data_IF_670326855267
#
_entry.id   IF_670326855267
#
_cell.length_a   1.000
_cell.length_b   1.000
_cell.length_c   1.000
_cell.angle_alpha   90.00
_cell.angle_beta   90.00
_cell.angle_gamma   90.00
#
_symmetry.space_group_name_H-M   'P 1'
#
loop_
_entity.id
_entity.type
_entity.pdbx_description
1 polymer ?
#
# COMPACT_ATOMS: atom_id res chain seq x y z
N UNK A 1 18.67 2.70 -22.66
CA UNK A 1 17.95 3.49 -22.21
C UNK A 1 16.63 3.10 -21.74
N UNK A 2 16.34 4.15 -20.94
CA UNK A 2 15.28 3.71 -19.83
C UNK A 2 14.26 3.96 -19.97
N UNK A 3 13.14 2.91 -20.97
CA UNK A 3 11.97 3.39 -21.57
C UNK A 3 10.85 3.99 -20.59
N UNK A 4 10.84 3.69 -19.49
CA UNK A 4 10.14 4.36 -18.29
C UNK A 4 10.91 5.83 -17.24
N UNK A 5 12.02 5.68 -18.16
CA UNK A 5 12.49 7.17 -16.95
C UNK A 5 11.75 8.52 -18.26
N UNK A 6 11.38 8.46 -19.27
CA UNK A 6 10.63 9.82 -19.75
C UNK A 6 9.74 10.03 -18.92
N UNK A 7 8.25 9.15 -18.25
CA UNK A 7 7.23 9.26 -17.45
C UNK A 7 7.78 9.71 -16.36
N UNK A 8 7.71 10.85 -15.64
CA UNK A 8 7.91 12.02 -14.81
C UNK A 8 7.17 11.09 -13.20
N UNK A 9 7.80 10.73 -12.63
CA UNK A 9 6.99 9.74 -11.40
C UNK A 9 6.19 10.03 -10.58
N UNK A 10 5.52 10.84 -10.87
CA UNK A 10 3.90 11.38 -10.78
C UNK A 10 2.91 11.00 -11.37
N UNK A 11 3.32 11.25 -12.70
CA UNK A 11 2.40 11.11 -13.63
C UNK A 11 2.13 9.56 -13.76
N UNK A 12 3.64 8.65 -13.25
CA UNK A 12 3.02 7.01 -13.64
C UNK A 12 1.81 6.47 -12.10
N UNK A 13 1.83 7.10 -11.00
CA UNK A 13 0.85 7.05 -9.99
C UNK A 13 -0.42 7.05 -10.43
N UNK A 14 -0.63 7.89 -11.15
CA UNK A 14 -2.00 8.36 -11.87
C UNK A 14 -2.34 7.56 -13.03
N UNK A 15 -1.59 7.40 -13.89
CA UNK A 15 -1.46 6.19 -14.63
C UNK A 15 -2.33 4.53 -14.00
N UNK A 16 -1.17 4.55 -13.04
CA UNK A 16 -1.58 3.12 -12.27
C UNK A 16 -3.06 3.23 -12.15
N UNK A 17 -3.39 4.29 -11.09
CA UNK A 17 -4.85 4.67 -10.94
C UNK A 17 -6.08 4.49 -12.04
N UNK A 18 -5.31 5.04 -13.18
CA UNK A 18 -6.87 5.32 -14.10
C UNK A 18 -6.74 4.24 -14.89
N UNK A 19 -5.34 3.20 -14.96
CA UNK A 19 -5.51 1.75 -16.05
C UNK A 19 -6.33 1.22 -14.73
N UNK A 20 -5.98 1.17 -13.49
CA UNK A 20 -6.78 0.47 -12.13
C UNK A 20 -8.67 0.50 -12.55
N UNK A 21 -8.40 1.58 -13.01
CA UNK A 21 -10.48 2.01 -12.90
C UNK A 21 -10.66 1.83 -14.09
N UNK A 22 -10.28 1.83 -15.13
CA UNK A 22 -10.43 1.09 -16.63
C UNK A 22 -10.53 -0.56 -16.38
N UNK A 23 -9.65 -0.92 -16.01
CA UNK A 23 -9.57 -2.42 -15.40
C UNK A 23 -10.64 -3.09 -14.75
N UNK A 24 -11.37 -2.34 -13.93
CA UNK A 24 -12.11 -2.02 -12.62
C UNK A 24 -13.74 -2.49 -13.44
N UNK A 25 -13.76 -1.76 -15.00
CA UNK A 25 -14.94 -1.92 -15.48
C UNK A 25 -15.29 -2.45 -16.86
N UNK A 26 -13.74 -3.19 -16.88
CA UNK A 26 -14.08 -4.42 -17.65
C UNK A 26 -14.96 -5.69 -18.03
N UNK A 27 -15.96 -5.96 -18.48
CA UNK A 27 -16.46 -7.29 -18.36
C UNK A 27 -15.75 -8.07 -18.81
N UNK A 28 -16.01 -8.05 -20.39
CA UNK A 28 -15.18 -8.87 -21.15
C UNK A 28 -13.99 -10.19 -20.97
N UNK A 29 -14.67 -10.91 -20.75
CA UNK A 29 -12.81 -12.05 -20.37
C UNK A 29 -12.09 -12.06 -21.10
N UNK A 30 -12.79 -12.60 -22.29
CA UNK A 30 -11.47 -12.86 -23.54
C UNK A 30 -10.65 -11.47 -23.51
N UNK A 31 -11.24 -10.05 -23.64
CA UNK A 31 -10.35 -8.82 -23.41
C UNK A 31 -9.16 -9.27 -22.19
N UNK A 32 -9.71 -9.45 -20.64
CA UNK A 32 -9.09 -9.79 -19.73
C UNK A 32 -7.74 -10.65 -19.99
N UNK A 33 -7.76 -11.29 -20.73
CA UNK A 33 -7.00 -12.50 -20.93
C UNK A 33 -5.84 -12.38 -21.77
N UNK A 34 -6.22 -11.91 -22.88
CA UNK A 34 -5.19 -10.58 -23.70
C UNK A 34 -4.42 -9.70 -22.99
N UNK A 35 -4.92 -8.92 -22.48
CA UNK A 35 -4.21 -8.06 -21.94
C UNK A 35 -3.81 -8.63 -20.53
N UNK A 36 -3.79 -9.02 -19.80
CA UNK A 36 -2.96 -10.10 -18.41
C UNK A 36 -2.08 -10.74 -19.26
N UNK A 37 -1.84 -11.53 -20.40
CA UNK A 37 -0.88 -11.67 -21.39
C UNK A 37 0.18 -10.64 -21.66
N UNK A 38 0.04 -9.64 -22.14
CA UNK A 38 0.63 -8.83 -22.62
C UNK A 38 1.29 -7.94 -21.52
N UNK A 39 0.89 -7.63 -20.68
CA UNK A 39 1.02 -7.13 -19.36
C UNK A 39 1.89 -7.71 -18.85
N UNK A 40 1.76 -9.27 -18.78
CA UNK A 40 2.60 -10.23 -17.86
C UNK A 40 3.70 -10.43 -18.71
N UNK A 41 3.57 -10.34 -19.47
CA UNK A 41 5.33 -10.45 -20.87
C UNK A 41 5.55 -9.40 -20.87
N UNK A 42 5.14 -8.29 -20.94
CA UNK A 42 5.91 -6.87 -20.57
C UNK A 42 6.60 -6.64 -19.14
N UNK A 43 6.00 -7.29 -18.33
CA UNK A 43 6.77 -7.66 -16.94
C UNK A 43 7.84 -8.25 -16.41
N UNK A 44 8.00 -9.51 -17.11
CA UNK A 44 8.85 -10.71 -17.35
C UNK A 44 9.93 -9.83 -17.97
N UNK A 45 9.92 -9.40 -19.35
CA UNK A 45 10.92 -8.30 -19.92
C UNK A 45 11.70 -6.97 -19.11
N UNK A 46 10.78 -6.55 -18.53
CA UNK A 46 11.02 -5.60 -17.96
C UNK A 46 11.89 -6.58 -16.91
N UNK A 47 11.46 -7.65 -15.41
CA UNK A 47 11.81 -8.33 -14.60
C UNK A 47 13.60 -8.69 -15.12
N UNK A 48 13.98 -9.19 -16.17
CA UNK A 48 14.77 -9.29 -16.62
C UNK A 48 15.73 -8.28 -17.21
N UNK A 49 15.79 -6.92 -17.46
CA UNK A 49 16.30 -6.10 -18.02
C UNK A 49 16.67 -5.33 -16.96
N UNK A 50 16.04 -4.71 -15.44
CA UNK A 50 16.21 -4.19 -14.30
C UNK A 50 16.87 -5.36 -13.25
N UNK A 51 17.06 -6.59 -13.71
CA UNK A 51 18.08 -8.01 -13.45
C UNK A 51 16.93 -7.97 -11.81
N UNK A 52 16.25 -7.94 -11.63
CA UNK A 52 15.24 -7.94 -10.11
C UNK A 52 14.93 -9.79 -10.20
N UNK A 53 15.14 -10.17 -9.19
CA UNK A 53 15.34 -11.66 -8.76
C UNK A 53 13.23 -12.16 -8.92
N UNK A 54 13.81 -13.05 -10.58
CA UNK A 54 12.49 -13.72 -10.62
C UNK A 54 11.73 -14.31 -9.79
N UNK A 55 12.25 -15.38 -8.84
CA UNK A 55 12.17 -16.47 -7.78
C UNK A 55 11.28 -15.59 -7.13
N UNK A 56 11.88 -14.08 -6.47
CA UNK A 56 11.09 -13.36 -5.37
C UNK A 56 9.64 -13.11 -6.05
N UNK A 57 9.93 -12.18 -6.86
CA UNK A 57 8.57 -12.08 -7.38
C UNK A 57 8.08 -13.07 -7.67
N UNK A 58 7.98 -13.98 -7.64
CA UNK A 58 6.77 -15.42 -8.12
C UNK A 58 6.60 -15.69 -6.41
N UNK A 59 7.30 -15.75 -5.63
CA UNK A 59 7.18 -16.11 -4.46
C UNK A 59 6.24 -14.75 -3.60
N UNK A 60 6.34 -14.15 -4.07
CA UNK A 60 5.16 -12.42 -4.10
C UNK A 60 4.16 -12.40 -4.67
N UNK A 61 4.03 -12.92 -5.85
CA UNK A 61 2.81 -13.39 -6.49
C UNK A 61 1.82 -15.05 -6.18
N UNK A 62 2.26 -15.80 -5.86
CA UNK A 62 1.88 -16.49 -5.40
C UNK A 62 1.18 -16.40 -3.96
N UNK A 63 1.87 -15.36 -3.06
CA UNK A 63 1.00 -15.20 -1.92
C UNK A 63 0.15 -14.55 -1.61
N UNK A 64 -0.06 -13.43 -2.61
CA UNK A 64 -1.36 -12.79 -3.31
C UNK A 64 -1.82 -13.27 -4.07
N UNK A 65 -2.03 -14.44 -4.69
CA UNK A 65 -2.89 -15.31 -4.85
C UNK A 65 -3.54 -16.14 -4.30
N UNK A 66 -2.59 -16.92 -3.16
CA UNK A 66 -3.49 -17.56 -2.48
C UNK A 66 -4.77 -16.81 -1.46
N UNK A 67 -5.00 -15.58 -1.71
CA UNK A 67 -6.64 -14.66 -1.55
C UNK A 67 -7.65 -15.26 -2.86
N UNK A 68 -7.07 -14.46 -3.74
CA UNK A 68 -7.69 -15.31 -5.05
C UNK A 68 -8.32 -17.29 -5.12
N UNK A 69 -7.52 -18.00 -4.47
CA UNK A 69 -7.69 -19.00 -4.02
C UNK A 69 -8.99 -19.15 -3.21
N UNK A 70 -8.68 -18.26 -1.95
CA UNK A 70 -10.04 -18.42 -1.12
C UNK A 70 -11.28 -18.06 -1.62
N UNK A 71 -11.57 -16.76 -2.39
CA UNK A 71 -12.63 -16.18 -3.48
C UNK A 71 -13.18 -17.69 -4.30
N UNK A 72 -12.42 -18.28 -4.83
CA UNK A 72 -12.82 -19.28 -5.51
C UNK A 72 -13.00 -20.08 -4.84
N UNK A 73 -12.65 -20.34 -3.47
CA UNK A 73 -13.49 -21.23 -2.93
C UNK A 73 -14.94 -21.25 -2.11
N UNK A 74 -15.01 -19.68 -1.60
CA UNK A 74 -16.37 -19.24 -1.20
C UNK A 74 -17.49 -19.07 -2.54
N UNK A 75 -17.00 -18.61 -4.04
CA UNK A 75 -17.50 -18.35 -5.10
C UNK A 75 -18.18 -19.68 -5.25
N UNK A 76 -17.15 -20.68 -5.66
CA UNK A 76 -17.39 -22.12 -6.74
C UNK A 76 -18.87 -22.89 -5.68
N UNK A 77 -18.93 -22.80 -4.56
CA UNK A 77 -19.60 -23.65 -3.81
C UNK A 77 -21.19 -22.58 -3.35
N UNK A 78 -22.31 -23.03 -3.35
CA UNK A 78 -23.24 -22.56 -3.19
C UNK A 78 -23.83 -23.44 -1.89
N UNK A 79 -24.31 -23.74 -1.16
CA UNK A 79 -24.78 -24.09 0.03
C UNK A 79 -26.48 -24.21 -0.22
N UNK A 80 -27.12 -25.40 -0.84
CA UNK A 80 -28.73 -25.25 -0.95
C UNK A 80 -28.86 -26.27 0.22
N UNK A 81 -30.14 -26.09 0.15
CA UNK A 81 -31.31 -27.47 0.85
C UNK A 81 -30.74 -28.66 0.50
N UNK A 82 -30.78 -29.06 -0.30
CA UNK A 82 -29.90 -30.02 -1.15
C UNK A 82 -28.73 -30.62 -1.19
N UNK A 83 -27.87 -29.70 -0.19
CA UNK A 83 -26.48 -29.97 -0.14
C UNK A 83 -25.22 -28.60 -0.50
N UNK A 84 -24.04 -29.19 -1.13
CA UNK A 84 -23.42 -28.50 -1.55
C UNK A 84 -23.02 -28.88 -2.99
N UNK A 85 -24.18 -27.66 -3.72
CA UNK A 85 -23.58 -27.36 -5.21
C UNK A 85 -22.90 -26.84 -6.14
N UNK A 86 -22.39 -26.78 -6.88
CA UNK A 86 -21.42 -26.39 -7.94
C UNK A 86 -21.78 -24.82 -8.91
N UNK A 87 -21.55 -23.99 -8.61
CA UNK A 87 -22.61 -22.26 -8.97
C UNK A 87 -21.39 -22.19 -10.26
N UNK A 88 -21.81 -22.35 -11.25
CA UNK A 88 -20.93 -22.24 -12.86
C UNK A 88 -21.30 -20.64 -13.14
N UNK A 89 -21.58 -19.88 -12.47
CA UNK A 89 -22.30 -18.58 -12.35
C UNK A 89 -21.38 -18.01 -11.29
N UNK A 90 -20.87 -18.76 -10.34
CA UNK A 90 -19.85 -18.17 -8.93
C UNK A 90 -18.41 -18.36 -9.50
N UNK A 91 -18.67 -19.87 -10.86
CA UNK A 91 -16.96 -20.01 -11.24
C UNK A 91 -16.56 -18.90 -12.09
N UNK A 92 -17.35 -18.19 -13.01
CA UNK A 92 -17.12 -17.11 -13.76
C UNK A 92 -16.92 -16.14 -13.09
N UNK A 93 -17.78 -15.45 -12.14
CA UNK A 93 -17.41 -14.33 -11.34
C UNK A 93 -15.89 -14.38 -10.67
N UNK A 94 -15.24 -15.44 -9.71
CA UNK A 94 -14.52 -16.05 -9.72
C UNK A 94 -13.18 -15.74 -10.71
N UNK A 95 -13.82 -16.08 -11.71
CA UNK A 95 -12.48 -16.25 -12.60
C UNK A 95 -12.23 -14.84 -13.46
N UNK A 96 -13.32 -13.54 -13.24
CA UNK A 96 -13.22 -12.47 -13.87
C UNK A 96 -12.46 -11.52 -13.11
N UNK A 97 -13.10 -11.77 -11.14
CA UNK A 97 -12.04 -11.44 -10.48
C UNK A 97 -10.64 -11.68 -10.17
N UNK A 98 -10.58 -12.87 -10.61
CA UNK A 98 -9.18 -13.10 -10.36
C UNK A 98 -7.99 -13.18 -11.65
N UNK A 99 -9.13 -12.86 -12.91
CA UNK A 99 -8.43 -11.47 -14.37
C UNK A 99 -7.53 -10.04 -13.83
N UNK A 100 -8.65 -9.56 -13.58
CA UNK A 100 -8.84 -8.48 -13.00
C UNK A 100 -7.64 -7.57 -11.69
N UNK A 101 -8.06 -8.70 -10.75
CA UNK A 101 -7.03 -8.60 -9.81
C UNK A 101 -5.38 -9.35 -10.48
N UNK A 102 -5.05 -9.86 -10.98
CA UNK A 102 -4.03 -10.62 -11.41
C UNK A 102 -3.36 -9.04 -12.36
N UNK A 103 -4.23 -8.66 -13.25
CA UNK A 103 -3.68 -7.72 -14.16
C UNK A 103 -3.54 -6.49 -13.25
N UNK A 104 -4.19 -5.96 -12.58
CA UNK A 104 -4.17 -4.56 -11.75
C UNK A 104 -2.54 -5.04 -10.78
N UNK A 105 -2.37 -6.33 -10.69
CA UNK A 105 -1.27 -6.38 -9.97
C UNK A 105 0.04 -6.03 -10.59
N UNK A 106 -0.27 -7.14 -12.02
CA UNK A 106 1.11 -6.89 -12.56
C UNK A 106 1.32 -5.52 -13.32
N UNK A 107 -0.30 -4.94 -13.90
CA UNK A 107 0.13 -3.14 -14.20
C UNK A 107 0.95 -2.66 -13.48
N UNK A 108 0.54 -2.08 -11.90
CA UNK A 108 0.85 -1.50 -10.79
C UNK A 108 2.77 -2.00 -11.08
N UNK A 109 2.93 -3.25 -10.90
CA UNK A 109 4.75 -3.68 -10.74
C UNK A 109 5.12 -3.23 -11.76
N UNK A 110 4.69 -3.13 -13.20
CA UNK A 110 5.35 -3.09 -14.25
C UNK A 110 5.78 -1.61 -14.22
N UNK A 111 4.41 -0.67 -13.80
CA UNK A 111 4.48 0.96 -13.97
C UNK A 111 5.79 1.58 -12.65
N UNK A 112 5.70 0.69 -11.37
CA UNK A 112 6.31 0.95 -10.26
C UNK A 112 7.96 0.06 -9.91
N UNK A 113 8.66 -0.32 -10.97
CA UNK A 113 9.32 -1.72 -10.97
C UNK A 113 10.72 -0.50 -10.72
N UNK A 114 11.22 0.57 -11.02
CA UNK A 114 11.89 1.17 -10.72
C UNK A 114 12.11 2.15 -9.75
N UNK A 115 10.34 2.26 -9.14
CA UNK A 115 10.61 3.39 -8.13
C UNK A 115 10.55 2.48 -6.87
N UNK A 116 12.03 3.80 -6.48
CA UNK A 116 12.10 3.74 -4.72
C UNK A 116 11.66 4.65 -4.00
N UNK A 117 11.35 4.24 -2.86
CA UNK A 117 11.12 4.63 -1.67
C UNK A 117 10.51 6.24 -1.66
N UNK A 118 11.99 6.71 -1.97
CA UNK A 118 12.15 8.28 -1.99
C UNK A 118 11.96 8.91 -3.46
N UNK A 119 11.50 8.43 -4.28
CA UNK A 119 11.33 8.73 -5.30
C UNK A 119 9.91 8.84 -5.36
N UNK A 120 9.09 7.92 -4.69
CA UNK A 120 7.64 7.47 -4.30
C UNK A 120 7.38 8.86 -4.04
N UNK A 121 7.82 8.78 -2.73
CA UNK A 121 7.91 9.87 -1.72
C UNK A 121 8.19 11.79 -2.38
N UNK A 122 8.94 11.90 -3.73
CA UNK A 122 8.89 12.71 -4.18
C UNK A 122 8.05 12.95 -5.74
N UNK A 123 6.96 11.72 -5.78
CA UNK A 123 6.40 11.78 -6.38
C UNK A 123 5.16 12.30 -5.97
N UNK A 124 4.69 11.88 -4.72
CA UNK A 124 3.38 12.04 -3.91
C UNK A 124 3.57 13.64 -3.97
N UNK A 125 4.37 14.58 -3.73
CA UNK A 125 5.28 15.69 -3.81
C UNK A 125 4.40 16.94 -4.39
N UNK A 126 4.78 16.03 -5.69
CA UNK A 126 4.39 16.52 -7.21
C UNK A 126 2.89 16.60 -7.42
N UNK A 127 1.78 15.72 -7.15
CA UNK A 127 0.58 15.16 -7.12
C UNK A 127 -0.01 17.16 -6.73
N UNK A 128 -1.30 17.38 -7.81
CA UNK A 128 -1.91 18.55 -6.98
C UNK A 128 -2.86 18.37 -6.01
N UNK A 129 -1.87 18.37 -4.55
CA UNK A 129 -2.71 18.24 -3.16
C UNK A 129 -2.75 19.34 -2.55
N UNK A 130 -3.95 19.65 -2.07
CA UNK A 130 -3.83 21.05 -1.07
C UNK A 130 -2.59 20.83 -0.07
N UNK A 131 -2.28 22.47 0.06
CA UNK A 131 -0.66 22.38 0.58
C UNK A 131 -1.17 21.79 2.04
N UNK A 132 -2.02 21.96 2.76
CA UNK A 132 -2.44 21.32 4.07
C UNK A 132 -1.72 19.62 4.14
N UNK A 133 -2.60 18.81 2.71
CA UNK A 133 -1.90 17.27 3.23
C UNK A 133 -0.34 17.28 3.00
N UNK A 134 -0.16 18.60 2.12
CA UNK A 134 1.41 18.28 1.79
C UNK A 134 2.50 18.43 2.65
N UNK A 135 1.98 19.32 3.68
CA UNK A 135 2.75 19.35 4.90
C UNK A 135 2.47 18.72 5.83
N UNK A 136 0.93 17.96 6.33
CA UNK A 136 1.12 16.91 7.19
C UNK A 136 1.95 15.62 6.43
N UNK A 137 1.94 15.37 5.20
CA UNK A 137 2.60 14.29 4.84
C UNK A 137 4.36 14.23 4.63
N UNK A 138 4.66 15.08 4.65
CA UNK A 138 6.17 15.68 4.85
C UNK A 138 6.68 15.35 6.26
N UNK A 139 5.62 15.86 7.49
CA UNK A 139 5.47 15.82 8.78
C UNK A 139 5.48 14.06 9.08
N UNK A 140 4.69 13.82 8.66
CA UNK A 140 4.27 12.10 8.68
C UNK A 140 5.58 11.22 8.21
N UNK A 141 6.13 11.27 7.42
CA UNK A 141 7.49 11.15 6.59
C UNK A 141 8.23 10.90 7.93
N UNK A 142 8.90 12.13 7.69
CA UNK A 142 9.94 12.78 9.19
C UNK A 142 9.59 11.86 10.40
N UNK A 143 8.67 11.88 10.83
CA UNK A 143 7.66 10.79 12.20
C UNK A 143 7.96 9.37 12.46
N UNK A 144 7.94 9.11 10.80
CA UNK A 144 7.64 7.77 10.93
C UNK A 144 9.26 7.21 11.06
N UNK A 145 10.31 7.91 10.27
CA UNK A 145 11.69 7.98 10.74
C UNK A 145 12.20 7.56 12.07
N UNK A 146 11.99 9.15 12.93
CA UNK A 146 12.33 9.33 14.45
C UNK A 146 11.44 8.13 15.00
N UNK A 147 10.32 7.63 14.91
CA UNK A 147 9.58 6.96 15.58
C UNK A 147 10.02 5.73 15.91
N UNK A 148 10.65 5.11 14.15
CA UNK A 148 11.05 4.14 14.06
C UNK A 148 12.29 4.16 14.70
N UNK A 149 12.99 4.79 14.58
CA UNK A 149 14.71 4.88 15.78
C UNK A 149 14.38 4.52 17.26
N UNK A 150 13.58 5.43 17.58
CA UNK A 150 12.56 5.35 19.15
C UNK A 150 12.27 3.82 19.41
N UNK A 151 11.48 2.91 18.42
CA UNK A 151 11.65 1.60 18.27
C UNK A 151 12.61 0.73 18.73
N UNK A 152 13.60 0.99 17.59
CA UNK A 152 14.89 0.37 17.83
C UNK A 152 15.70 0.45 19.03
N UNK A 153 15.37 1.46 19.95
CA UNK A 153 15.93 2.00 20.81
C UNK A 153 15.35 0.82 22.21
N UNK A 154 14.04 1.13 22.22
CA UNK A 154 13.53 0.45 22.64
C UNK A 154 13.54 -1.04 22.59
N UNK A 155 13.53 -1.08 21.60
CA UNK A 155 13.77 -2.66 21.21
C UNK A 155 15.65 -3.52 22.13
N UNK A 156 16.34 -2.74 22.07
CA UNK A 156 17.63 -2.76 22.19
C UNK A 156 17.29 -3.20 24.02
N UNK A 157 16.57 -1.77 24.02
CA UNK A 157 16.86 -1.85 26.07
C UNK A 157 16.09 -3.18 26.65
N UNK A 158 15.33 -3.50 25.95
CA UNK A 158 14.45 -4.90 26.40
C UNK A 158 15.01 -5.88 25.90
N UNK A 159 15.91 -6.41 24.62
CA UNK A 159 16.92 -7.73 24.60
C UNK A 159 17.93 -7.40 25.65
N UNK A 160 18.81 -6.04 26.22
CA UNK A 160 19.46 -6.54 27.54
C UNK A 160 18.89 -6.49 28.74
N UNK A 161 17.67 -6.20 28.50
CA UNK A 161 16.97 -6.94 29.77
C UNK A 161 16.60 -8.57 29.73
N UNK A 162 17.18 -9.10 28.58
CA UNK A 162 17.00 -10.18 28.81
C UNK A 162 15.62 -11.05 28.03
N UNK A 163 14.72 -9.78 27.46
CA UNK A 163 13.21 -10.19 26.58
C UNK A 163 13.65 -11.27 24.98
N UNK A 164 13.05 -12.18 25.32
CA UNK A 164 13.31 -12.95 23.41
C UNK A 164 11.81 -12.55 23.37
N UNK A 165 11.79 -12.47 22.34
CA UNK A 165 10.40 -12.71 21.79
C UNK A 165 9.24 -14.13 21.61
N UNK A 166 8.62 -14.83 21.96
CA UNK A 166 8.41 -15.80 22.03
C UNK A 166 6.53 -15.55 21.54
N UNK A 167 5.93 -16.66 21.16
CA UNK A 167 4.60 -16.71 20.85
C UNK A 167 3.98 -17.03 22.11
N UNK A 168 3.79 -16.31 23.00
CA UNK A 168 3.33 -16.02 24.50
C UNK A 168 2.25 -15.16 24.84
N UNK A 169 1.20 -15.20 25.61
CA UNK A 169 0.93 -14.22 26.25
C UNK A 169 1.32 -12.93 26.56
N UNK A 170 2.56 -13.48 27.74
CA UNK A 170 3.87 -12.25 28.07
C UNK A 170 3.78 -11.58 27.16
N UNK A 171 4.45 -12.23 25.64
CA UNK A 171 5.02 -11.79 24.61
C UNK A 171 3.92 -10.40 24.27
N UNK A 172 2.77 -10.83 23.99
CA UNK A 172 1.55 -9.75 23.74
C UNK A 172 1.60 -8.68 24.19
N UNK A 173 1.36 -8.71 26.13
CA UNK A 173 1.22 -7.29 26.70
C UNK A 173 2.50 -6.87 26.50
N UNK A 174 3.61 -7.22 26.79
CA UNK A 174 5.13 -6.66 26.32
C UNK A 174 5.04 -5.53 25.02
N UNK A 175 4.33 -6.68 24.15
CA UNK A 175 4.03 -5.95 22.47
C UNK A 175 3.23 -4.29 22.77
N UNK A 176 1.96 -4.68 22.89
CA UNK A 176 1.21 -3.97 24.08
C UNK A 176 1.52 -2.80 24.67
N UNK A 177 2.10 -3.00 26.06
CA UNK A 177 2.75 -2.02 26.39
C UNK A 177 4.11 -1.03 25.73
N UNK A 178 4.86 -1.69 24.74
CA UNK A 178 5.56 -1.23 23.71
C UNK A 178 4.88 -0.04 22.55
N UNK A 179 4.00 -0.60 21.91
CA UNK A 179 3.19 0.55 21.21
C UNK A 179 2.45 1.38 21.97
N UNK A 180 1.86 1.38 23.80
CA UNK A 180 1.45 2.58 24.12
C UNK A 180 2.35 3.76 24.54
N UNK A 181 3.60 3.21 25.17
CA UNK A 181 5.26 3.91 24.69
C UNK A 181 5.35 4.44 23.74
N UNK A 182 5.09 4.14 22.57
CA UNK A 182 5.73 4.69 21.40
C UNK A 182 4.50 5.50 20.81
N UNK A 183 3.64 5.34 21.76
CA UNK A 183 2.30 6.43 21.68
C UNK A 183 2.29 7.91 22.61
N UNK A 184 2.69 7.31 23.08
CA UNK A 184 2.85 8.61 24.22
C UNK A 184 4.36 9.31 23.62
N UNK A 185 5.22 8.89 23.46
CA UNK A 185 6.18 9.64 22.16
C UNK A 185 5.71 10.27 21.15
N UNK A 186 5.40 9.88 20.45
CA UNK A 186 4.44 10.44 19.80
C UNK A 186 3.64 11.56 20.01
N UNK A 187 3.03 11.68 20.62
CA UNK A 187 1.91 12.72 21.09
C UNK A 187 3.11 13.69 21.99
N UNK A 188 4.07 13.57 22.76
CA UNK A 188 4.73 14.47 23.19
C UNK A 188 5.50 15.21 21.83
N UNK A 189 6.04 14.43 21.02
CA UNK A 189 6.64 14.91 19.63
C UNK A 189 5.38 16.02 19.18
N UNK A 190 4.15 15.61 19.11
CA UNK A 190 3.13 16.39 18.17
C UNK A 190 2.93 17.55 18.80
N UNK A 191 3.09 17.76 20.23
CA UNK A 191 2.78 18.91 20.98
C UNK A 191 4.20 19.41 21.17
N UNK A 192 5.31 18.97 20.69
CA UNK A 192 6.75 19.87 20.64
C UNK A 192 6.65 20.64 19.44
N UNK A 193 6.10 19.84 18.75
CA UNK A 193 5.98 20.71 16.65
C UNK A 193 4.91 21.35 16.87
N UNK A 194 3.74 21.53 17.41
CA UNK A 194 2.45 22.53 17.46
C UNK A 194 3.14 24.02 18.28
N UNK A 195 4.16 23.82 19.30
CA UNK A 195 3.93 24.87 19.67
C UNK A 195 5.38 25.41 18.86
N UNK A 196 6.17 24.62 18.66
CA UNK A 196 7.50 25.17 17.60
C UNK A 196 6.46 25.79 16.17
N UNK A 197 5.77 25.27 15.65
CA UNK A 197 4.94 25.73 14.66
C UNK A 197 4.56 27.36 14.96
N UNK A 198 3.44 27.55 15.81
CA UNK A 198 3.37 28.26 16.96
C UNK A 198 4.20 29.60 16.61
N UNK A 199 5.37 29.14 17.77
CA UNK A 199 6.17 30.25 17.86
C UNK A 199 6.87 30.62 16.33
N UNK A 200 6.90 30.12 15.01
CA UNK A 200 7.32 30.52 14.36
C UNK A 200 6.48 30.84 13.31
N UNK A 201 5.02 31.64 13.56
CA UNK A 201 4.09 32.38 13.33
C UNK A 201 3.40 31.03 12.18
N UNK A 202 3.35 29.93 13.06
CA UNK A 202 2.43 29.16 11.54
C UNK A 202 0.86 29.53 12.24
N UNK A 203 0.13 30.01 11.50
CA UNK A 203 -1.58 29.96 11.62
C UNK A 203 -2.02 29.34 11.59
N UNK A 204 -2.53 27.90 12.46
CA UNK A 204 -3.75 27.47 11.57
C UNK A 204 -5.13 28.31 11.25
N UNK A 205 -5.23 28.71 9.79
CA UNK A 205 -6.32 29.63 9.96
C UNK A 205 -7.74 28.78 9.90
N UNK A 206 -8.38 29.05 11.01
CA UNK A 206 -9.48 28.46 11.33
C UNK A 206 -10.39 29.03 10.09
N UNK A 207 -11.23 28.29 9.13
CA UNK A 207 -12.24 28.14 8.30
C UNK A 207 -13.25 28.48 9.17
N UNK A 208 -13.25 28.45 10.40
CA UNK A 208 -14.81 28.51 11.18
C UNK A 208 -15.18 30.64 11.01
N UNK A 209 -14.14 31.63 10.64
CA UNK A 209 -14.50 32.69 10.76
C UNK A 209 -14.90 33.42 9.05
N UNK A 210 -15.46 32.57 8.49
CA UNK A 210 -15.83 33.61 7.59
C UNK A 210 -17.28 33.49 6.87
N UNK A 211 -17.99 32.36 7.54
CA UNK A 211 -19.46 32.59 7.68
C UNK A 211 -20.38 33.37 8.58
N UNK A 212 -19.91 34.07 9.03
CA UNK A 212 -20.79 35.12 9.99
C UNK A 212 -20.51 36.50 9.75
N UNK A 213 -20.30 36.48 8.23
CA UNK A 213 -20.28 37.71 8.03
C UNK A 213 -20.73 37.83 6.83
N UNK A 214 -21.92 37.53 6.45
CA UNK A 214 -22.85 37.70 5.49
C UNK A 214 -24.40 37.55 5.83
#
# INVERSE_FOLDING_TARGET
>A
MNFLAIFQPHLRLIYVFLCGLIVSTMTHISTLVILNLVVFGGLLIALIHYQKSLASYFKYWLKLNLFTLLVWLTLSWKSTEQGLTLNLMGIQLALLITLRFNLILSLTRLLLIDMNESLLLQALRRLPLPEKLLHLFVLTVRYISVLGDVHKKMDMAMRARGYQPKLNGRTLFIASQRVALLLIHALVKAEKTEMALKARGFQLHDVKKTQDKS
#
